data_IF_392548857001
#
_entry.id   IF_392548857001
#
_cell.length_a   1.000
_cell.length_b   1.000
_cell.length_c   1.000
_cell.angle_alpha   90.00
_cell.angle_beta   90.00
_cell.angle_gamma   90.00
#
_symmetry.space_group_name_H-M   'P 1'
#
loop_
_entity.id
_entity.type
_entity.pdbx_description
1 polymer ?
#
# COMPACT_ATOMS: atom_id res chain seq x y z
N UNK A 1 -1.20 -12.07 10.81
CA UNK A 1 -1.06 -10.66 10.38
C UNK A 1 0.53 -10.25 9.91
N UNK A 2 0.72 -9.98 8.73
CA UNK A 2 2.26 -9.91 8.05
C UNK A 2 2.47 -8.74 8.46
N UNK A 3 3.97 -8.25 8.53
CA UNK A 3 4.53 -7.18 8.56
C UNK A 3 4.32 -6.21 7.88
N UNK A 4 4.24 -6.52 6.57
CA UNK A 4 4.02 -5.71 5.73
C UNK A 4 2.12 -4.75 5.65
N UNK A 5 1.59 -6.40 5.89
CA UNK A 5 -0.20 -6.29 6.27
C UNK A 5 0.17 -5.02 7.13
N UNK A 6 0.63 -4.84 8.45
CA UNK A 6 0.86 -3.56 9.35
C UNK A 6 1.10 -2.20 8.81
N UNK A 7 2.09 -2.50 8.17
CA UNK A 7 2.71 -0.90 7.54
C UNK A 7 1.72 -0.51 6.90
N UNK A 8 1.15 -1.42 5.85
CA UNK A 8 0.18 -1.01 5.06
C UNK A 8 -0.89 -0.06 5.41
N UNK A 9 -1.75 -0.86 6.39
CA UNK A 9 -2.69 -0.64 7.36
C UNK A 9 -2.50 0.80 8.20
N UNK A 10 -1.59 1.11 8.91
CA UNK A 10 -0.97 1.84 9.34
C UNK A 10 -0.24 3.27 8.63
N UNK A 11 -0.53 3.25 7.47
CA UNK A 11 -0.28 3.94 6.03
C UNK A 11 -1.42 4.80 6.09
N UNK A 12 -2.48 3.83 6.24
CA UNK A 12 -3.55 3.99 5.50
C UNK A 12 -4.55 4.58 6.07
N UNK A 13 -4.26 4.67 7.91
CA UNK A 13 -4.87 5.11 9.35
C UNK A 13 -3.93 6.32 9.72
N UNK A 14 -2.38 6.59 9.10
CA UNK A 14 -2.09 7.89 8.81
C UNK A 14 -2.08 8.86 7.93
N UNK A 15 -2.83 8.37 6.79
CA UNK A 15 -2.79 9.08 5.31
C UNK A 15 -1.93 9.43 4.75
N UNK A 16 -0.50 8.38 5.19
CA UNK A 16 0.37 8.86 4.29
C UNK A 16 0.68 7.69 2.82
N UNK A 17 1.21 8.52 2.02
CA UNK A 17 1.68 7.89 1.07
C UNK A 17 2.04 6.88 0.92
N UNK A 18 2.28 5.61 0.00
CA UNK A 18 3.40 4.92 -0.18
C UNK A 18 3.88 4.43 -1.83
N UNK A 19 4.78 3.55 -1.42
CA UNK A 19 5.56 3.35 -2.73
C UNK A 19 5.77 1.77 -2.43
N UNK A 20 5.39 1.14 -3.60
CA UNK A 20 5.80 -0.49 -3.64
C UNK A 20 6.24 -0.91 -4.66
N UNK A 21 6.31 -1.94 -5.18
CA UNK A 21 6.93 -2.40 -6.20
C UNK A 21 5.44 -3.83 -6.01
N UNK A 22 5.24 -4.02 -7.22
CA UNK A 22 3.60 -4.99 -7.80
C UNK A 22 4.27 -5.70 -8.71
N UNK A 23 4.61 -6.72 -9.17
CA UNK A 23 5.72 -7.90 -9.85
C UNK A 23 6.52 -6.94 -10.40
N UNK A 24 6.62 -6.86 -11.95
CA UNK A 24 7.56 -5.99 -12.39
C UNK A 24 7.27 -4.56 -12.05
N UNK A 25 6.38 -4.00 -11.74
CA UNK A 25 6.09 -2.67 -11.88
C UNK A 25 6.30 -1.69 -10.46
N UNK A 26 6.85 -0.13 -10.66
CA UNK A 26 6.93 0.12 -9.41
C UNK A 26 5.90 1.32 -9.54
N UNK A 27 5.46 1.23 -8.22
CA UNK A 27 4.16 2.38 -7.68
C UNK A 27 4.77 3.46 -6.99
N UNK A 28 4.33 4.74 -6.97
CA UNK A 28 5.08 5.91 -6.52
C UNK A 28 3.95 6.88 -6.06
N UNK A 29 4.12 7.22 -4.86
CA UNK A 29 3.10 8.05 -3.89
C UNK A 29 1.38 7.52 -4.39
N UNK A 30 1.19 6.44 -3.34
CA UNK A 30 0.19 5.64 -3.96
C UNK A 30 -0.63 6.01 -2.78
N UNK A 31 -2.44 6.29 -2.92
CA UNK A 31 -3.41 6.75 -1.72
C UNK A 31 -4.04 5.00 -1.88
N UNK A 32 -3.59 4.88 0.18
CA UNK A 32 -4.51 3.08 -0.17
C UNK A 32 -5.90 3.91 0.53
N UNK A 33 -6.92 3.60 0.20
CA UNK A 33 -8.45 3.88 0.19
C UNK A 33 -8.84 2.79 1.04
N UNK A 34 -8.73 1.57 1.19
CA UNK A 34 -9.34 0.73 1.85
C UNK A 34 -8.80 -0.73 1.57
N UNK A 35 -8.68 -1.77 2.38
CA UNK A 35 -8.24 -3.25 2.90
C UNK A 35 -9.60 -3.89 3.26
N UNK A 36 -9.37 -4.90 2.14
CA UNK A 36 -10.83 -6.05 2.32
C UNK A 36 -9.95 -7.40 1.62
N UNK A 37 -9.91 -8.48 2.17
CA UNK A 37 -10.13 -9.97 1.47
C UNK A 37 -8.29 -9.99 1.06
N UNK A 38 -7.39 -9.76 1.63
CA UNK A 38 -6.13 -9.43 1.28
C UNK A 38 -5.90 -8.59 -0.08
N UNK A 39 -6.69 -7.65 -0.40
CA UNK A 39 -6.63 -6.58 -1.85
C UNK A 39 -6.40 -5.21 -0.94
N UNK A 40 -5.61 -4.61 -1.20
CA UNK A 40 -5.59 -3.39 -1.36
C UNK A 40 -5.84 -2.28 -2.38
N UNK A 41 -7.05 -1.52 -1.71
CA UNK A 41 -7.59 -1.06 -3.12
C UNK A 41 -6.90 0.54 -3.10
N UNK A 42 -6.52 1.20 -4.14
CA UNK A 42 -5.58 2.29 -4.25
C UNK A 42 -6.44 3.48 -5.27
N UNK A 43 -6.07 4.49 -5.10
CA UNK A 43 -6.29 5.74 -6.31
C UNK A 43 -6.01 4.89 -7.60
N UNK A 44 -4.59 4.35 -7.67
CA UNK A 44 -4.22 3.69 -8.74
C UNK A 44 -4.80 2.56 -9.03
N UNK A 45 -5.45 1.70 -8.03
CA UNK A 45 -6.57 0.20 -8.70
C UNK A 45 -6.73 -0.68 -7.61
N UNK A 46 -6.16 -1.77 -7.88
CA UNK A 46 -6.35 -3.00 -6.63
C UNK A 46 -5.30 -3.71 -6.49
N UNK A 47 -4.56 -4.23 -5.73
CA UNK A 47 -3.47 -4.98 -5.16
C UNK A 47 -3.48 -6.15 -4.50
N UNK A 48 -2.99 -7.30 -4.72
CA UNK A 48 -3.40 -8.33 -4.26
C UNK A 48 -1.72 -8.02 -2.72
N UNK A 49 -2.40 -8.12 -1.70
CA UNK A 49 -0.92 -7.95 -0.74
C UNK A 49 0.21 -8.95 -0.92
N UNK A 50 -0.21 -10.35 -0.94
CA UNK A 50 0.82 -11.37 -1.19
C UNK A 50 2.02 -11.00 -2.59
N UNK A 51 1.75 -10.25 -3.67
CA UNK A 51 2.50 -9.52 -4.61
C UNK A 51 3.20 -8.49 -4.46
N UNK A 52 2.57 -7.50 -3.36
CA UNK A 52 2.88 -6.32 -3.46
C UNK A 52 5.00 -6.33 -2.28
N UNK A 53 5.47 -5.96 -2.77
CA UNK A 53 7.07 -6.52 -2.28
C UNK A 53 7.33 -4.67 -1.89
N UNK A 54 8.48 -4.70 -1.53
CA UNK A 54 9.12 -3.27 -0.96
C UNK A 54 8.40 -1.87 -0.76
N UNK A 55 7.84 -2.46 0.04
CA UNK A 55 6.87 -1.24 0.71
C UNK A 55 7.57 -0.33 1.51
N UNK A 56 7.48 1.40 1.00
CA UNK A 56 8.20 2.38 1.79
C UNK A 56 6.54 3.47 2.27
N UNK A 57 6.72 3.89 3.17
CA UNK A 57 5.87 4.23 4.02
C UNK A 57 6.25 6.28 3.54
N UNK A 58 6.00 6.93 2.88
CA UNK A 58 6.34 8.59 2.72
C UNK A 58 5.69 9.13 3.76
N UNK A 59 6.99 10.21 4.20
CA UNK A 59 5.97 10.97 5.42
C UNK A 59 4.94 11.79 4.91
N UNK A 60 4.80 11.96 3.71
CA UNK A 60 3.79 12.83 2.65
C UNK A 60 2.18 12.50 2.74
N UNK A 61 1.44 12.93 3.31
CA UNK A 61 0.18 13.03 3.94
C UNK A 61 -0.81 13.21 2.86
N UNK A 62 -2.33 12.71 2.85
CA UNK A 62 -3.34 13.26 1.92
C UNK A 62 -4.52 13.32 2.58
#
# INVERSE_FOLDING_TARGET
MNIEQRFLLKAMEDKNFVCFNYEDKSFKSVKILKFENDLVYTDNGHFEIRKIKKIVVLKEKF
#
